data_IF_907417727579
#
_entry.id   IF_907417727579
#
_cell.length_a   1.000
_cell.length_b   1.000
_cell.length_c   1.000
_cell.angle_alpha   90.00
_cell.angle_beta   90.00
_cell.angle_gamma   90.00
#
_symmetry.space_group_name_H-M   'P 1'
#
loop_
_entity.id
_entity.type
_entity.pdbx_description
1 polymer ?
#
# COMPACT_ATOMS: atom_id res chain seq x y z
N UNK A 1 17.52 -6.36 -17.32
CA UNK A 1 16.40 -5.90 -17.49
C UNK A 1 15.32 -4.86 -16.51
N UNK A 2 15.37 -3.24 -17.34
CA UNK A 2 14.91 -1.96 -16.66
C UNK A 2 13.29 -2.71 -16.16
N UNK A 3 13.10 -3.71 -15.81
CA UNK A 3 11.69 -3.51 -15.09
C UNK A 3 10.54 -2.91 -14.00
N UNK A 4 12.14 -2.23 -13.37
CA UNK A 4 11.51 -0.67 -12.30
C UNK A 4 11.55 0.53 -13.26
N UNK A 5 11.73 0.77 -14.69
CA UNK A 5 10.94 1.64 -15.82
C UNK A 5 9.61 1.11 -16.07
N UNK A 6 8.86 2.31 -16.19
CA UNK A 6 8.16 2.32 -16.51
C UNK A 6 7.69 1.56 -18.15
N UNK A 7 7.14 1.24 -18.90
CA UNK A 7 7.60 0.14 -19.97
C UNK A 7 6.72 1.37 -21.01
N UNK A 8 6.07 2.37 -20.69
CA UNK A 8 5.90 3.19 -21.47
C UNK A 8 6.49 4.24 -21.91
N UNK A 9 8.43 4.27 -21.75
CA UNK A 9 9.67 4.73 -22.13
C UNK A 9 10.12 3.96 -23.26
N UNK A 10 9.25 3.17 -23.67
CA UNK A 10 10.19 1.87 -24.48
C UNK A 10 8.97 1.78 -25.92
N UNK A 11 9.31 1.08 -26.86
CA UNK A 11 8.35 1.25 -27.96
C UNK A 11 7.91 -0.65 -28.27
N UNK A 12 7.68 -0.53 -26.79
CA UNK A 12 6.82 -2.13 -26.57
C UNK A 12 5.11 -1.91 -27.03
N UNK A 13 4.37 -2.77 -27.32
CA UNK A 13 2.92 -3.26 -27.34
C UNK A 13 2.69 -3.19 -25.92
N UNK A 14 1.30 -2.54 -25.88
CA UNK A 14 0.22 -2.54 -24.96
C UNK A 14 0.50 -3.36 -24.17
N UNK A 15 0.26 -4.52 -24.29
CA UNK A 15 0.11 -6.24 -24.00
C UNK A 15 1.31 -6.15 -22.94
N UNK A 16 2.48 -6.07 -23.48
CA UNK A 16 3.93 -6.13 -22.89
C UNK A 16 4.19 -5.16 -21.93
N UNK A 17 3.82 -3.77 -22.24
CA UNK A 17 3.78 -3.12 -21.31
C UNK A 17 2.89 -3.45 -19.97
N UNK A 18 1.59 -3.76 -20.20
CA UNK A 18 0.70 -4.28 -18.91
C UNK A 18 1.52 -5.29 -18.39
N UNK A 19 2.12 -6.18 -18.70
CA UNK A 19 3.02 -7.75 -18.40
C UNK A 19 3.72 -7.23 -17.64
N UNK A 20 4.93 -6.26 -17.80
CA UNK A 20 6.00 -5.80 -17.46
C UNK A 20 5.29 -5.21 -15.79
N UNK A 21 4.16 -4.38 -16.20
CA UNK A 21 3.62 -3.25 -14.41
C UNK A 21 3.18 -4.68 -14.13
N UNK A 22 2.32 -5.85 -14.40
CA UNK A 22 1.76 -6.44 -13.50
C UNK A 22 3.50 -7.38 -12.46
N UNK A 23 4.42 -7.36 -13.42
CA UNK A 23 5.74 -8.25 -12.98
C UNK A 23 6.40 -7.38 -12.04
N UNK A 24 6.25 -6.32 -12.17
CA UNK A 24 7.05 -5.29 -11.18
C UNK A 24 5.86 -5.24 -9.74
N UNK A 25 4.58 -5.01 -10.66
CA UNK A 25 3.53 -5.07 -9.32
C UNK A 25 3.46 -5.91 -8.34
N UNK A 26 4.07 -7.40 -8.84
CA UNK A 26 3.97 -8.52 -7.93
C UNK A 26 5.54 -8.12 -6.96
N UNK A 27 6.56 -7.62 -7.35
CA UNK A 27 8.37 -7.78 -6.80
C UNK A 27 7.49 -6.57 -5.41
N UNK A 28 6.88 -5.79 -5.92
CA UNK A 28 6.36 -4.01 -5.10
C UNK A 28 5.81 -4.83 -3.74
N UNK A 29 4.62 -5.54 -3.75
CA UNK A 29 3.86 -6.44 -3.21
C UNK A 29 4.96 -6.91 -2.24
N UNK A 30 5.86 -7.84 -2.91
CA UNK A 30 6.43 -8.62 -1.85
C UNK A 30 7.69 -7.85 -1.10
N UNK A 31 7.91 -6.80 -1.45
CA UNK A 31 8.72 -6.25 -0.94
C UNK A 31 8.00 -5.57 -0.04
N UNK A 32 7.23 -4.78 -0.12
CA UNK A 32 6.45 -4.40 1.10
C UNK A 32 5.65 -5.42 2.39
N UNK A 33 5.40 -6.39 1.70
CA UNK A 33 5.00 -7.67 2.72
C UNK A 33 6.65 -7.71 3.88
N UNK A 34 7.77 -7.71 2.85
CA UNK A 34 9.02 -8.20 3.88
C UNK A 34 9.21 -6.93 4.58
N UNK A 35 8.87 -5.72 4.38
CA UNK A 35 8.92 -4.63 5.35
C UNK A 35 8.26 -4.96 6.77
N UNK A 36 6.22 -4.83 6.23
CA UNK A 36 6.07 -5.44 7.55
C UNK A 36 5.93 -6.45 8.33
N UNK A 37 6.68 -7.58 7.78
CA UNK A 37 6.59 -8.96 8.29
C UNK A 37 7.80 -9.09 9.20
N UNK A 38 9.04 -8.78 8.60
CA UNK A 38 10.44 -9.37 8.59
C UNK A 38 10.90 -7.88 9.56
N UNK A 39 10.67 -6.71 9.15
CA UNK A 39 11.34 -5.78 9.45
C UNK A 39 12.36 -5.29 8.68
N UNK A 40 12.27 -5.79 7.47
CA UNK A 40 13.34 -5.49 6.51
C UNK A 40 13.73 -4.25 6.13
N UNK A 41 14.46 -3.88 5.13
CA UNK A 41 14.76 -2.58 4.29
C UNK A 41 14.35 -3.71 3.39
N UNK A 42 13.84 -2.02 2.74
CA UNK A 42 13.04 -2.03 1.08
C UNK A 42 14.56 -2.51 0.18
N UNK A 43 14.79 -3.52 -0.48
CA UNK A 43 15.27 -4.01 -1.53
C UNK A 43 15.17 -3.70 -2.89
N UNK A 44 14.33 -2.70 -3.28
CA UNK A 44 13.57 -1.73 -4.56
C UNK A 44 13.95 -0.82 -5.19
N UNK A 45 14.46 -0.78 -6.00
CA UNK A 45 15.13 0.80 -5.85
C UNK A 45 14.43 2.05 -5.90
N UNK A 46 14.50 2.97 -5.10
CA UNK A 46 14.19 4.46 -5.03
C UNK A 46 13.51 5.51 -6.25
N UNK A 47 14.62 4.69 -7.46
CA UNK A 47 14.40 5.20 -8.82
C UNK A 47 13.54 4.93 -9.86
N UNK A 48 12.51 3.64 -9.16
CA UNK A 48 11.12 2.68 -9.77
C UNK A 48 10.64 3.97 -10.22
N UNK A 49 10.44 3.83 -11.21
CA UNK A 49 9.28 4.73 -11.81
C UNK A 49 7.86 4.13 -12.65
N UNK A 50 8.08 2.77 -11.95
CA UNK A 50 6.81 2.01 -12.91
C UNK A 50 5.54 1.88 -12.25
N UNK A 51 4.34 2.03 -13.02
CA UNK A 51 2.82 2.73 -12.88
C UNK A 51 2.46 1.35 -12.15
N UNK A 52 1.12 1.46 -11.42
CA UNK A 52 0.81 0.04 -11.11
C UNK A 52 0.38 -0.45 -12.60
N UNK A 53 -0.49 -1.91 -12.57
CA UNK A 53 -0.86 -2.49 -13.71
C UNK A 53 -1.85 -1.72 -14.26
N UNK A 54 -3.27 -2.03 -15.32
CA UNK A 54 -4.48 -1.52 -15.14
C UNK A 54 -5.24 -2.35 -14.81
N UNK A 55 -6.39 -2.16 -14.60
CA UNK A 55 -7.81 -2.63 -14.07
C UNK A 55 -8.51 -3.41 -15.14
N UNK A 56 -8.12 -4.23 -15.98
CA UNK A 56 -8.45 -4.99 -17.15
C UNK A 56 -8.04 -6.11 -16.93
N UNK A 57 -8.98 -7.26 -17.33
CA UNK A 57 -9.11 -8.92 -17.35
C UNK A 57 -8.12 -8.64 -18.54
N UNK A 58 -7.53 -10.62 -18.58
CA UNK A 58 -6.40 -11.17 -19.77
C UNK A 58 -7.13 -11.29 -20.73
N UNK A 59 -8.36 -11.21 -20.88
CA UNK A 59 -9.19 -11.88 -22.21
C UNK A 59 -9.49 -10.17 -23.01
N UNK A 60 -9.46 -8.97 -22.52
CA UNK A 60 -9.41 -7.71 -22.59
C UNK A 60 -8.72 -7.04 -23.58
N UNK A 61 -7.28 -7.70 -23.57
CA UNK A 61 -6.16 -7.37 -24.26
C UNK A 61 -6.03 -7.97 -25.43
N UNK A 62 -5.26 -7.15 -26.28
CA UNK A 62 -4.89 -7.66 -27.67
C UNK A 62 -3.39 -7.83 -27.77
N UNK A 63 -3.38 -8.86 -27.78
CA UNK A 63 -1.89 -9.46 -27.46
C UNK A 63 -0.73 -9.67 -28.79
N UNK A 64 -1.42 -9.22 -29.94
CA UNK A 64 -0.22 -8.84 -31.10
C UNK A 64 0.43 -7.97 -30.95
N UNK A 65 1.48 -7.96 -31.50
CA UNK A 65 2.40 -7.20 -31.52
C UNK A 65 2.36 -5.57 -31.84
N UNK A 66 1.59 -6.19 -32.94
CA UNK A 66 1.11 -4.86 -33.85
C UNK A 66 -0.03 -4.04 -33.14
N UNK A 67 -0.76 -4.75 -32.16
CA UNK A 67 -1.70 -3.97 -31.21
C UNK A 67 -1.56 -2.09 -31.24
N UNK A 68 -2.42 -1.72 -31.83
CA UNK A 68 -2.60 -0.35 -31.94
C UNK A 68 -3.29 0.41 -30.41
N UNK A 69 -2.21 1.41 -30.24
CA UNK A 69 -2.39 2.21 -28.46
C UNK A 69 -4.40 2.15 -28.27
N UNK A 70 -4.97 2.27 -29.01
CA UNK A 70 -6.32 2.32 -29.07
C UNK A 70 -6.91 1.06 -28.52
N UNK A 71 -6.59 -0.21 -28.57
CA UNK A 71 -6.86 -1.38 -28.38
C UNK A 71 -6.64 -1.25 -26.59
N UNK A 72 -5.79 -0.48 -26.09
CA UNK A 72 -5.72 -0.79 -24.84
C UNK A 72 -7.45 -0.78 -24.17
N UNK A 73 -7.56 -1.74 -23.21
CA UNK A 73 -8.86 -1.98 -22.91
C UNK A 73 -9.21 -0.35 -21.98
N UNK A 74 -10.66 -0.26 -21.77
CA UNK A 74 -10.99 1.04 -21.02
C UNK A 74 -11.69 0.42 -20.02
N UNK A 75 -11.50 0.03 -18.45
CA UNK A 75 -12.36 -0.45 -17.65
C UNK A 75 -12.64 0.81 -17.00
N UNK A 76 -14.23 -0.08 -16.81
CA UNK A 76 -14.81 0.77 -15.50
C UNK A 76 -15.32 -0.01 -14.58
N UNK A 77 -15.10 -0.32 -13.05
CA UNK A 77 -15.62 -1.16 -12.41
C UNK A 77 -14.56 -2.30 -11.77
N UNK A 78 -15.80 -2.91 -11.33
CA UNK A 78 -14.88 -4.36 -10.69
C UNK A 78 -14.14 -5.29 -11.69
N UNK A 79 -13.20 -6.01 -11.84
CA UNK A 79 -12.25 -6.83 -12.65
C UNK A 79 -11.37 -8.01 -11.65
N UNK A 80 -10.65 -8.87 -12.33
CA UNK A 80 -10.20 -9.94 -11.98
C UNK A 80 -8.44 -8.53 -11.30
N UNK A 81 -8.31 -7.83 -12.08
CA UNK A 81 -7.52 -6.85 -11.77
C UNK A 81 -7.69 -6.24 -10.16
N UNK A 82 -8.66 -5.88 -9.50
CA UNK A 82 -9.32 -5.06 -8.75
C UNK A 82 -8.50 -5.42 -7.46
N UNK A 83 -8.42 -7.13 -7.03
CA UNK A 83 -7.57 -7.42 -6.10
C UNK A 83 -6.05 -7.42 -6.10
N UNK A 84 -5.64 -6.76 -7.04
CA UNK A 84 -4.31 -6.73 -7.14
C UNK A 84 -3.86 -4.97 -7.19
N UNK A 85 -4.56 -4.33 -7.41
CA UNK A 85 -4.96 -3.05 -7.16
C UNK A 85 -5.02 -2.29 -6.05
N UNK A 86 -5.66 -3.29 -5.39
CA UNK A 86 -6.18 -2.91 -3.71
C UNK A 86 -5.11 -3.47 -3.14
N UNK A 87 -4.76 -4.62 -2.95
CA UNK A 87 -3.47 -5.00 -2.93
C UNK A 87 -1.94 -4.15 -3.05
N UNK A 88 -2.15 -3.73 -4.30
CA UNK A 88 -0.89 -2.68 -4.42
C UNK A 88 -1.10 -1.07 -3.64
N UNK A 89 -2.11 -0.51 -3.39
CA UNK A 89 -2.37 0.43 -2.35
C UNK A 89 -2.16 0.02 -0.59
N UNK A 90 -2.63 -1.01 -0.74
CA UNK A 90 -1.76 -1.42 0.70
C UNK A 90 -0.46 -1.59 0.58
N UNK A 91 0.37 -2.40 0.04
CA UNK A 91 1.53 -2.26 -0.18
C UNK A 91 1.65 -0.66 -0.45
N UNK A 92 1.85 -0.03 -1.06
CA UNK A 92 1.58 1.92 -1.48
C UNK A 92 1.93 2.21 -0.02
N UNK A 93 1.00 2.13 0.83
CA UNK A 93 0.31 2.47 1.97
C UNK A 93 1.28 2.25 3.53
N UNK A 94 1.90 0.92 3.08
CA UNK A 94 2.87 0.35 4.07
C UNK A 94 4.55 0.69 3.88
N UNK A 95 4.34 1.02 2.65
CA UNK A 95 5.92 1.77 2.34
C UNK A 95 5.87 2.92 2.83
N UNK A 96 5.11 3.62 2.33
CA UNK A 96 4.66 5.03 2.83
C UNK A 96 4.76 5.28 4.42
N UNK A 97 4.39 4.44 5.26
CA UNK A 97 4.42 4.01 6.15
C UNK A 97 6.24 3.83 7.20
N UNK A 98 6.99 3.23 6.35
CA UNK A 98 8.26 2.73 6.74
C UNK A 98 9.11 3.89 6.07
N UNK A 99 8.78 4.79 5.51
CA UNK A 99 9.57 6.08 5.40
C UNK A 99 8.84 7.23 5.81
N UNK A 100 8.50 7.08 6.78
CA UNK A 100 7.88 8.18 7.84
C UNK A 100 8.53 7.82 8.84
N UNK A 101 8.90 8.64 10.12
CA UNK A 101 9.46 8.59 12.05
C UNK A 101 8.11 7.45 12.13
N UNK A 102 8.65 6.11 12.24
CA UNK A 102 7.84 5.28 13.38
C UNK A 102 7.61 5.87 14.50
N UNK A 103 7.53 7.47 15.21
CA UNK A 103 6.98 8.38 16.51
C UNK A 103 6.32 9.39 16.02
N UNK A 104 6.05 9.51 14.84
CA UNK A 104 5.12 10.41 13.80
C UNK A 104 3.93 9.84 13.65
N UNK A 105 3.26 9.89 15.00
CA UNK A 105 2.10 9.21 14.89
C UNK A 105 0.78 10.20 14.33
N UNK A 106 1.13 11.18 14.20
CA UNK A 106 0.17 12.03 13.55
C UNK A 106 0.00 11.81 11.55
N UNK A 107 1.44 12.02 10.91
CA UNK A 107 1.83 11.68 9.75
C UNK A 107 1.15 10.44 9.47
N UNK A 108 1.62 9.21 10.17
CA UNK A 108 1.30 8.18 10.09
C UNK A 108 -0.40 7.53 10.06
N UNK A 109 -0.63 8.53 11.01
CA UNK A 109 -2.70 8.38 10.91
C UNK A 109 -2.95 8.54 9.87
N UNK A 110 -2.48 9.87 9.34
CA UNK A 110 -3.28 10.81 7.90
C UNK A 110 -3.06 9.78 6.59
N UNK A 111 -1.55 9.20 6.74
CA UNK A 111 -1.60 7.82 5.70
C UNK A 111 -2.65 6.94 5.83
N UNK A 112 -3.05 6.14 7.19
CA UNK A 112 -3.98 5.09 6.99
C UNK A 112 -5.18 6.00 6.95
N UNK A 113 -5.44 6.56 7.18
CA UNK A 113 -6.99 7.38 7.04
C UNK A 113 -7.41 7.73 5.35
N UNK A 114 -6.28 8.24 4.82
CA UNK A 114 -6.37 8.48 3.37
C UNK A 114 -6.43 6.74 2.62
N UNK A 115 -5.03 6.32 2.77
CA UNK A 115 -5.50 4.95 2.51
C UNK A 115 -7.13 4.07 2.34
N UNK A 116 -7.45 4.07 3.33
CA UNK A 116 -8.88 3.34 3.71
C UNK A 116 -10.02 4.53 3.40
N UNK A 117 -9.91 5.74 2.53
CA UNK A 117 -10.80 6.54 2.27
C UNK A 117 -10.40 6.04 0.54
N UNK A 118 -9.16 5.79 -0.15
CA UNK A 118 -8.82 5.62 -1.29
C UNK A 118 -9.41 3.81 -1.56
N UNK A 119 -9.21 3.21 -0.63
CA UNK A 119 -9.78 1.85 -0.58
C UNK A 119 -11.31 1.87 -0.88
N UNK A 120 -11.89 2.40 -0.40
CA UNK A 120 -12.86 2.37 -0.09
C UNK A 120 -13.89 3.38 -1.30
N UNK A 121 -13.29 4.28 -2.11
CA UNK A 121 -13.70 5.33 -3.04
C UNK A 121 -13.35 4.08 -4.03
N UNK A 122 -12.84 4.27 -4.30
CA UNK A 122 -11.96 3.00 -5.63
C UNK A 122 -12.35 1.36 -5.80
N UNK A 123 -12.77 0.74 -4.37
CA UNK A 123 -12.79 -0.59 -4.70
C UNK A 123 -14.29 -0.54 -4.32
N UNK A 124 -15.28 0.12 -3.79
CA UNK A 124 -16.48 0.03 -3.48
C UNK A 124 -17.23 -1.65 -4.13
N UNK A 125 -17.10 -2.23 -2.93
CA UNK A 125 -17.70 -4.07 -3.39
C UNK A 125 -19.21 -4.07 -3.50
N UNK A 126 -19.79 -4.39 -3.92
CA UNK A 126 -21.37 -5.28 -4.17
C UNK A 126 -21.14 -6.33 -3.04
N UNK A 127 -21.81 -6.38 -2.01
CA UNK A 127 -21.68 -7.66 -0.86
C UNK A 127 -22.93 -8.41 -1.61
N UNK A 128 -23.32 -8.44 -2.65
CA UNK A 128 -23.69 -9.70 -3.12
C UNK A 128 -22.86 -10.27 -4.31
N UNK A 129 -21.69 -10.11 -4.14
CA UNK A 129 -20.64 -10.58 -4.89
C UNK A 129 -19.77 -11.53 -4.08
N UNK A 130 -19.73 -12.83 -4.09
CA UNK A 130 -18.18 -13.69 -3.26
C UNK A 130 -17.07 -12.86 -3.22
N UNK A 131 -16.62 -12.49 -4.74
CA UNK A 131 -15.36 -12.24 -5.32
C UNK A 131 -15.22 -10.94 -4.24
N UNK A 132 -16.05 -9.87 -4.83
CA UNK A 132 -16.07 -8.59 -4.07
C UNK A 132 -16.10 -8.39 -2.56
N UNK A 133 -16.89 -9.38 -2.21
CA UNK A 133 -16.56 -9.66 -0.56
C UNK A 133 -15.06 -9.90 -0.07
N UNK A 134 -14.73 -10.76 -1.08
CA UNK A 134 -13.32 -11.24 -0.54
C UNK A 134 -12.38 -10.35 -0.21
N UNK A 135 -12.51 -9.17 -1.41
CA UNK A 135 -11.37 -7.75 -1.82
C UNK A 135 -11.58 -6.97 -0.75
N UNK A 136 -13.13 -7.12 -0.50
CA UNK A 136 -13.58 -6.02 1.01
C UNK A 136 -13.20 -6.59 2.27
N UNK A 137 -12.82 -7.87 2.54
CA UNK A 137 -12.73 -8.47 3.86
C UNK A 137 -11.33 -8.32 3.84
N UNK A 138 -10.55 -8.71 2.63
CA UNK A 138 -9.17 -8.83 2.72
C UNK A 138 -8.74 -7.02 2.89
N UNK A 139 -9.13 -5.92 2.52
CA UNK A 139 -8.88 -5.00 2.32
C UNK A 139 -8.59 -4.06 4.04
N UNK A 140 -9.82 -4.85 4.74
CA UNK A 140 -10.46 -3.98 5.88
C UNK A 140 -9.09 -4.81 6.81
N UNK A 141 -9.26 -6.15 6.75
CA UNK A 141 -8.06 -6.97 7.45
C UNK A 141 -6.84 -6.30 7.37
N UNK A 142 -6.52 -6.17 6.51
CA UNK A 142 -5.25 -5.26 6.18
C UNK A 142 -4.68 -4.25 6.81
N UNK A 143 -5.86 -3.47 6.61
CA UNK A 143 -5.65 -1.77 7.57
C UNK A 143 -6.04 -1.54 8.81
N UNK A 144 -6.73 -2.67 9.29
CA UNK A 144 -6.66 -2.73 10.54
C UNK A 144 -5.48 -3.15 11.26
N UNK A 145 -4.82 -4.01 10.31
CA UNK A 145 -3.66 -4.60 11.11
C UNK A 145 -2.27 -3.54 11.23
N UNK A 146 -2.70 -2.81 9.66
CA UNK A 146 -1.60 -1.54 10.00
C UNK A 146 -1.81 -0.88 11.33
N UNK A 147 -3.28 -0.56 11.18
CA UNK A 147 -3.44 0.29 12.59
C UNK A 147 -3.61 -0.01 13.92
N UNK A 148 -3.40 -1.29 13.83
CA UNK A 148 -3.27 -1.83 15.45
C UNK A 148 -1.95 -1.41 15.77
N UNK A 149 -0.70 -2.28 14.55
CA UNK A 149 0.74 -1.81 15.02
C UNK A 149 1.02 -0.34 14.88
N UNK A 150 0.39 0.63 14.54
CA UNK A 150 0.80 1.93 14.71
C UNK A 150 0.35 2.58 16.25
N UNK A 151 -0.82 1.86 16.74
CA UNK A 151 -1.40 2.33 18.04
C UNK A 151 -0.47 1.14 18.70
N UNK A 152 -0.20 -0.01 18.19
CA UNK A 152 1.07 -0.51 19.96
C UNK A 152 2.18 0.39 19.60
N UNK A 153 2.55 0.82 18.41
CA UNK A 153 3.74 1.57 19.13
C UNK A 153 3.67 2.91 19.59
N UNK A 154 2.08 3.68 19.70
CA UNK A 154 2.00 4.84 20.09
C UNK A 154 1.79 4.32 21.71
N UNK A 155 1.08 3.10 22.00
CA UNK A 155 1.18 2.97 23.64
C UNK A 155 2.33 2.63 24.63
N UNK A 156 3.28 1.49 23.31
CA UNK A 156 4.51 1.48 23.90
C UNK A 156 5.63 2.47 24.48
N UNK A 157 5.48 3.50 23.58
CA UNK A 157 6.08 4.89 23.50
C UNK A 157 5.69 5.53 25.37
N UNK A 158 4.23 5.61 24.87
CA UNK A 158 3.51 6.29 26.31
C UNK A 158 4.27 5.64 27.65
N UNK A 159 4.21 4.07 27.85
CA UNK A 159 4.52 3.37 28.63
C UNK A 159 5.88 3.41 29.63
N UNK A 160 7.37 3.81 28.00
CA UNK A 160 8.13 4.07 28.25
C UNK A 160 8.71 5.29 28.98
N UNK A 161 8.08 6.41 28.72
CA UNK A 161 7.93 8.17 29.57
C UNK A 161 7.84 7.44 30.82
N UNK A 162 9.08 7.78 31.12
CA UNK A 162 8.71 7.97 33.30
C UNK A 162 7.74 8.65 33.03
N UNK A 163 6.61 8.50 34.39
CA UNK A 163 5.67 9.84 34.97
C UNK A 163 6.65 10.52 35.50
N UNK A 164 6.66 11.75 35.07
CA UNK A 164 7.83 13.05 35.88
C UNK A 164 7.25 12.78 37.14
N UNK A 165 7.99 12.65 38.03
CA UNK A 165 7.96 12.89 39.80
C UNK A 165 7.52 14.03 40.03
N UNK A 166 5.99 14.17 40.26
CA UNK A 166 5.33 15.04 40.82
C UNK A 166 5.80 14.89 42.65
N UNK A 167 6.66 16.09 42.90
CA UNK A 167 6.74 17.19 43.95
C UNK A 167 6.98 16.04 45.36
N UNK A 168 8.41 15.55 45.32
CA UNK A 168 9.18 16.51 47.18
C UNK A 168 9.08 17.25 46.84
N UNK A 169 8.00 18.20 47.88
CA UNK A 169 8.51 19.51 48.18
C UNK A 169 9.01 19.51 49.74
N UNK A 170 10.13 19.24 50.30
CA UNK A 170 10.74 19.41 51.00
C UNK A 170 10.34 20.21 51.75
N UNK A 171 10.05 20.23 53.00
CA UNK A 171 9.34 20.79 54.35
C UNK A 171 10.49 21.36 54.91
N UNK A 172 10.71 22.42 54.18
CA UNK A 172 11.97 23.63 55.11
C UNK A 172 11.43 24.24 56.29
N UNK A 173 11.51 23.14 57.17
CA UNK A 173 11.28 23.94 58.96
C UNK A 173 12.90 25.14 59.18
N UNK A 174 12.58 25.88 59.65
CA UNK A 174 13.18 27.12 59.84
C UNK A 174 13.00 27.61 61.12
N UNK A 175 13.33 28.00 62.47
CA UNK A 175 12.96 28.07 63.86
C UNK A 175 13.05 29.45 63.57
#
# INVERSE_FOLDING_TARGET
MGHHRDPSHFPFSPWVCEIRRRIWNHLYCLDAMALSFYGAESCLPPTSDSQPPQNANEIEWHTSRFANPSSVPSSSGFTDMTFVLAHRLIAETTRSLADVDPLDFGKRGAILLQAEADLRRNYESDMADPSQKVVAAYTEVRIACLRLSNQYRQTQKATTQPVESGKHQGIHHSH
#
